data_IF_123059176883
#
_entry.id   IF_123059176883
#
_cell.length_a   1.000
_cell.length_b   1.000
_cell.length_c   1.000
_cell.angle_alpha   90.00
_cell.angle_beta   90.00
_cell.angle_gamma   90.00
#
_symmetry.space_group_name_H-M   'P 1'
#
loop_
_entity.id
_entity.type
_entity.pdbx_description
1 polymer ?
#
# COMPACT_ATOMS: atom_id res chain seq x y z
N UNK A 1 -2.14 7.18 7.03
CA UNK A 1 -1.08 6.74 5.60
C UNK A 1 0.38 6.10 6.45
N UNK A 2 0.93 6.30 7.09
CA UNK A 2 1.87 5.95 7.36
C UNK A 2 2.35 4.27 7.66
N UNK A 3 1.26 3.87 8.55
CA UNK A 3 1.49 2.37 8.94
C UNK A 3 0.88 1.28 7.54
N UNK A 4 0.50 2.05 6.75
CA UNK A 4 0.15 1.52 5.24
C UNK A 4 2.01 1.43 4.96
N UNK A 5 2.90 2.61 4.80
CA UNK A 5 3.66 2.74 3.89
C UNK A 5 4.99 1.49 5.13
N UNK A 6 4.78 1.56 6.10
CA UNK A 6 5.34 0.24 7.02
C UNK A 6 4.95 -1.24 6.70
N UNK A 7 3.62 -1.52 6.61
CA UNK A 7 3.25 -2.66 5.94
C UNK A 7 3.91 -3.14 4.92
N UNK A 8 3.70 -1.97 3.85
CA UNK A 8 4.44 -2.38 2.50
C UNK A 8 5.89 -2.25 2.45
N UNK A 9 6.76 -2.07 3.44
CA UNK A 9 8.35 -2.17 3.31
C UNK A 9 8.42 -3.44 4.30
N UNK A 10 8.12 -3.56 5.59
CA UNK A 10 7.97 -4.62 6.23
C UNK A 10 7.51 -6.18 6.31
N UNK A 11 6.84 -6.05 5.35
CA UNK A 11 5.54 -7.42 5.35
C UNK A 11 5.36 -7.31 3.53
N UNK A 12 4.97 -8.93 3.68
CA UNK A 12 4.90 -9.34 2.05
C UNK A 12 3.62 -9.25 1.92
N UNK A 13 2.43 -8.49 3.16
CA UNK A 13 1.15 -8.74 2.85
C UNK A 13 0.93 -8.13 0.93
N UNK A 14 -0.19 -8.40 0.95
CA UNK A 14 -0.58 -7.60 -0.56
C UNK A 14 -1.16 -6.05 -0.37
N UNK A 15 -1.34 -5.46 -1.17
CA UNK A 15 -1.83 -3.90 -1.49
C UNK A 15 -3.52 -4.37 -0.85
N UNK A 16 -4.03 -5.38 -1.19
CA UNK A 16 -5.63 -5.79 -1.04
C UNK A 16 -5.87 -6.22 0.74
N UNK A 17 -4.70 -6.99 1.08
CA UNK A 17 -4.58 -6.94 2.63
C UNK A 17 -4.13 -5.96 3.36
N UNK A 18 -3.18 -5.07 2.60
CA UNK A 18 -3.25 -3.89 3.54
C UNK A 18 -3.97 -3.15 3.93
N UNK A 19 -4.74 -3.04 2.41
CA UNK A 19 -6.28 -2.04 2.48
C UNK A 19 -7.65 -2.33 3.55
N UNK A 20 -7.32 -4.27 3.17
CA UNK A 20 -8.62 -4.62 4.76
C UNK A 20 -8.11 -4.30 5.80
N UNK A 21 -6.74 -4.56 6.34
CA UNK A 21 -6.24 -4.28 7.56
C UNK A 21 -6.11 -2.88 8.17
N UNK A 22 -6.29 -1.96 7.19
CA UNK A 22 -6.72 -0.76 7.92
C UNK A 22 -7.91 -0.13 7.66
N UNK A 23 -8.68 -1.22 6.96
CA UNK A 23 -10.63 -0.91 7.54
C UNK A 23 -11.23 -0.07 5.86
N UNK A 24 -9.99 -0.21 4.93
CA UNK A 24 -10.90 0.54 3.76
C UNK A 24 -11.94 -0.51 3.19
N UNK A 25 -13.10 -0.13 2.36
CA UNK A 25 -14.23 -0.79 2.23
C UNK A 25 -13.26 -1.38 0.93
N UNK A 26 -12.65 -0.63 0.12
CA UNK A 26 -12.05 -1.15 -1.32
C UNK A 26 -10.59 -0.36 -1.76
N UNK A 27 -9.95 -1.63 -2.31
CA UNK A 27 -8.71 -1.31 -2.78
C UNK A 27 -8.42 -0.41 -3.56
N UNK A 28 -9.52 0.27 -4.40
CA UNK A 28 -9.43 1.08 -5.07
C UNK A 28 -9.77 2.44 -4.92
N UNK A 29 -10.82 2.57 -3.33
CA UNK A 29 -10.48 3.51 -2.86
C UNK A 29 -9.35 4.15 -2.08
N UNK A 30 -8.78 3.40 -1.41
CA UNK A 30 -7.45 2.56 -0.69
C UNK A 30 -6.07 3.39 -1.67
N UNK A 31 -6.01 2.83 -2.98
CA UNK A 31 -5.10 3.41 -3.61
C UNK A 31 -4.85 4.93 -4.13
N UNK A 32 -5.77 5.41 -4.32
CA UNK A 32 -6.80 6.63 -4.57
C UNK A 32 -6.20 7.67 -3.67
N UNK A 33 -6.19 7.49 -2.43
CA UNK A 33 -6.01 8.09 -1.29
C UNK A 33 -4.51 8.09 -1.33
N UNK A 34 -4.05 6.53 -1.15
CA UNK A 34 -2.47 6.69 -0.95
C UNK A 34 -1.79 7.49 -1.91
N UNK A 35 -2.06 7.05 -3.77
CA UNK A 35 -1.48 8.11 -4.23
C UNK A 35 -1.85 9.76 -4.11
N UNK A 36 -2.88 10.40 -3.80
CA UNK A 36 -3.13 11.30 -3.18
C UNK A 36 -2.00 11.77 -2.00
N UNK A 37 -1.53 11.01 -1.32
CA UNK A 37 -0.85 11.37 -0.01
C UNK A 37 0.44 11.12 -0.33
N UNK A 38 1.21 10.13 -0.92
CA UNK A 38 2.37 10.11 -1.47
C UNK A 38 2.77 10.32 -2.75
N UNK A 39 2.02 10.58 -3.51
CA UNK A 39 2.10 11.02 -5.08
C UNK A 39 2.08 9.77 -5.88
N UNK A 40 2.34 8.66 -5.33
CA UNK A 40 2.53 7.36 -6.57
C UNK A 40 1.11 6.13 -5.50
N UNK A 41 1.21 5.10 -6.51
CA UNK A 41 0.61 4.07 -5.98
C UNK A 41 0.94 3.03 -5.32
N UNK A 42 0.31 2.45 -3.97
CA UNK A 42 0.95 1.23 -3.53
C UNK A 42 1.74 0.41 -3.85
N UNK A 43 1.13 -0.15 -4.96
CA UNK A 43 1.46 -0.98 -5.75
C UNK A 43 3.25 -0.81 -6.14
N UNK A 44 3.78 0.54 -6.53
CA UNK A 44 4.91 1.04 -6.89
C UNK A 44 6.18 0.70 -5.97
N UNK A 45 5.81 0.66 -4.48
CA UNK A 45 6.11 0.55 -3.36
C UNK A 45 7.02 -0.75 -3.63
N UNK A 46 6.26 -1.74 -3.92
CA UNK A 46 6.44 -3.14 -3.68
C UNK A 46 7.62 -3.58 -4.76
N UNK A 47 7.45 -3.05 -5.66
CA UNK A 47 8.23 -2.95 -6.99
C UNK A 47 10.11 -3.49 -6.62
N UNK A 48 10.15 -2.18 -5.90
CA UNK A 48 11.60 -1.92 -5.12
C UNK A 48 11.97 -2.69 -4.27
N UNK A 49 11.26 -3.77 -3.49
CA UNK A 49 11.61 -4.81 -3.18
C UNK A 49 12.02 -6.00 -3.64
N UNK A 50 11.60 -6.48 -4.84
CA UNK A 50 12.00 -7.50 -5.54
C UNK A 50 13.02 -7.51 -6.49
N UNK A 51 13.81 -6.55 -6.23
CA UNK A 51 15.28 -6.09 -6.79
C UNK A 51 16.52 -6.55 -6.16
N UNK A 52 16.54 -7.57 -5.84
CA UNK A 52 18.30 -7.76 -5.53
C UNK A 52 18.52 -9.32 -6.19
#
# INVERSE_FOLDING_TARGET
MEKSRELLSNTTMTVTDICYTLGFESVAHYSRIFKLHYGYPPSEIRLKSYQT
#
